data_IF_229818645457
#
_entry.id   IF_229818645457
#
_cell.length_a   1.000
_cell.length_b   1.000
_cell.length_c   1.000
_cell.angle_alpha   90.00
_cell.angle_beta   90.00
_cell.angle_gamma   90.00
#
_symmetry.space_group_name_H-M   'P 1'
#
loop_
_entity.id
_entity.type
_entity.pdbx_description
1 polymer ?
#
# COMPACT_ATOMS: atom_id res chain seq x y z
N UNK A 1 -0.85 -12.27 -22.06
CA UNK A 1 0.18 -12.97 -20.61
C UNK A 1 -0.98 -12.90 -19.50
N UNK A 2 -1.22 -13.91 -18.69
CA UNK A 2 -1.62 -13.48 -17.51
C UNK A 2 -0.54 -13.08 -16.30
N UNK A 3 -1.14 -12.27 -15.23
CA UNK A 3 -0.25 -11.94 -14.61
C UNK A 3 -1.31 -12.16 -12.91
N UNK A 4 -0.52 -13.16 -12.16
CA UNK A 4 -1.42 -13.31 -11.32
C UNK A 4 -1.77 -12.12 -10.29
N UNK A 5 -2.57 -11.53 -8.97
CA UNK A 5 -2.95 -11.22 -8.11
C UNK A 5 -1.79 -11.48 -7.25
N UNK A 6 -1.23 -12.63 -6.92
CA UNK A 6 -0.17 -12.90 -5.98
C UNK A 6 1.03 -11.74 -6.34
N UNK A 7 1.34 -12.16 -7.48
CA UNK A 7 2.39 -11.78 -8.43
C UNK A 7 2.51 -9.88 -8.30
N UNK A 8 1.46 -9.09 -8.39
CA UNK A 8 1.44 -8.06 -8.70
C UNK A 8 1.61 -7.55 -6.76
N UNK A 9 0.97 -8.06 -6.19
CA UNK A 9 0.82 -7.65 -4.58
C UNK A 9 2.14 -7.69 -4.59
N UNK A 10 3.29 -9.18 -4.40
CA UNK A 10 4.54 -9.22 -3.95
C UNK A 10 5.50 -8.27 -4.85
N UNK A 11 5.52 -8.09 -6.03
CA UNK A 11 6.13 -6.69 -7.05
C UNK A 11 5.99 -5.44 -6.43
N UNK A 12 4.61 -5.18 -5.83
CA UNK A 12 4.63 -3.89 -5.20
C UNK A 12 4.98 -3.75 -3.99
N UNK A 13 5.10 -5.01 -3.08
CA UNK A 13 5.64 -4.69 -1.84
C UNK A 13 7.37 -4.68 -2.10
N UNK A 14 8.09 -5.43 -2.76
CA UNK A 14 9.47 -5.60 -2.95
C UNK A 14 10.05 -3.84 -3.99
N UNK A 15 8.81 -3.18 -4.44
CA UNK A 15 8.89 -1.69 -5.08
C UNK A 15 9.14 -1.09 -3.49
N UNK A 16 8.59 -1.05 -2.95
CA UNK A 16 8.13 -0.45 -1.35
C UNK A 16 9.32 -0.67 -0.61
N UNK A 17 10.06 -1.42 -1.05
CA UNK A 17 11.62 -1.79 0.14
C UNK A 17 11.90 -0.50 0.43
N UNK A 18 12.47 -0.26 1.97
CA UNK A 18 13.17 0.87 1.88
C UNK A 18 14.21 0.40 3.23
N UNK A 19 15.17 -0.50 3.14
CA UNK A 19 15.87 -0.76 4.39
C UNK A 19 16.26 0.61 5.58
N UNK A 20 16.03 0.33 6.34
CA UNK A 20 16.62 1.36 7.68
C UNK A 20 15.38 2.07 7.81
N UNK A 21 14.49 2.78 6.76
CA UNK A 21 13.48 3.51 7.46
C UNK A 21 11.97 2.86 6.95
N UNK A 22 11.46 1.88 7.17
CA UNK A 22 10.48 0.95 7.50
C UNK A 22 10.63 -0.58 6.90
N UNK A 23 9.61 -1.38 7.73
CA UNK A 23 9.45 -2.72 7.45
C UNK A 23 7.90 -2.74 6.20
N UNK A 24 8.19 -3.65 5.03
CA UNK A 24 7.31 -4.17 4.19
C UNK A 24 6.65 -5.63 4.64
N UNK A 25 5.10 -5.57 4.60
CA UNK A 25 4.26 -6.54 4.45
C UNK A 25 3.35 -6.67 3.62
N UNK A 26 3.64 -7.90 2.82
CA UNK A 26 2.53 -8.31 1.67
C UNK A 26 1.51 -8.38 1.93
N UNK A 27 1.21 -8.63 3.20
CA UNK A 27 -0.38 -8.93 3.50
C UNK A 27 -0.44 -8.04 5.10
N UNK A 28 -1.96 -8.06 5.77
CA UNK A 28 -1.64 -7.46 6.87
C UNK A 28 -1.42 -8.31 7.86
N UNK A 29 -0.19 -7.88 9.02
CA UNK A 29 0.54 -8.91 10.04
C UNK A 29 -0.57 -9.07 11.31
N UNK A 30 -0.58 -10.22 12.15
CA UNK A 30 -1.28 -10.22 13.33
C UNK A 30 -1.28 -8.95 14.36
N UNK A 31 -0.59 -8.30 14.57
CA UNK A 31 -0.13 -7.10 15.32
C UNK A 31 0.69 -6.03 14.36
N UNK A 32 0.10 -5.07 14.60
CA UNK A 32 0.66 -3.79 13.99
C UNK A 32 1.86 -3.72 14.68
N UNK A 33 2.82 -3.15 13.45
CA UNK A 33 4.34 -2.67 13.93
C UNK A 33 4.69 -1.48 13.49
N UNK A 34 4.97 -0.64 14.57
CA UNK A 34 5.47 1.17 14.19
C UNK A 34 6.49 0.74 13.09
N UNK A 35 6.54 1.82 12.23
CA UNK A 35 7.64 1.98 10.69
C UNK A 35 7.21 0.70 10.05
N UNK A 36 6.24 1.04 9.31
CA UNK A 36 5.82 -0.54 8.88
C UNK A 36 4.95 0.24 7.63
N UNK A 37 5.04 -0.42 6.21
CA UNK A 37 4.47 -0.43 5.06
C UNK A 37 3.29 -1.44 4.77
N UNK A 38 2.06 -1.55 4.77
CA UNK A 38 1.39 -2.90 4.74
C UNK A 38 0.65 -2.62 3.28
N UNK A 39 0.59 -3.67 2.36
CA UNK A 39 0.13 -3.64 1.16
C UNK A 39 -0.93 -5.03 1.40
N UNK A 40 -2.51 -4.75 1.29
CA UNK A 40 -3.38 -4.88 1.45
C UNK A 40 -4.36 -5.02 0.08
N UNK A 41 -5.51 -5.82 0.40
CA UNK A 41 -6.18 -5.25 -0.76
C UNK A 41 -7.82 -4.61 -0.15
N UNK A 42 -7.92 -4.11 -1.33
CA UNK A 42 -8.31 -2.74 -0.96
C UNK A 42 -10.14 -3.71 -1.25
N UNK A 43 -11.47 -2.54 -1.31
CA UNK A 43 -12.61 -2.75 -1.69
C UNK A 43 -13.18 -0.98 -2.32
N UNK A 44 -13.26 -1.65 -3.42
CA UNK A 44 -13.41 -2.73 -3.99
C UNK A 44 -12.00 -3.15 -4.61
N UNK A 45 -11.78 -4.87 -4.44
CA UNK A 45 -10.91 -5.75 -4.72
C UNK A 45 -9.96 -5.04 -6.48
N UNK A 46 -11.01 -5.83 -7.26
CA UNK A 46 -10.27 -6.17 -9.02
C UNK A 46 -11.65 -5.32 -9.49
N UNK A 47 -11.47 -4.63 -10.66
CA UNK A 47 -12.66 -3.96 -11.44
C UNK A 47 -12.03 -4.51 -13.13
N UNK A 48 -12.98 -5.53 -13.23
CA UNK A 48 -12.82 -5.66 -14.56
C UNK A 48 -12.96 -4.33 -15.95
N UNK A 49 -12.07 -4.29 -17.01
CA UNK A 49 -12.28 -2.77 -17.93
C UNK A 49 -12.70 -3.39 -18.80
N UNK A 50 -13.34 -4.85 -18.96
CA UNK A 50 -13.54 -5.30 -20.37
C UNK A 50 -14.57 -6.26 -19.60
N UNK A 51 -15.29 -6.88 -20.38
CA UNK A 51 -15.96 -8.27 -20.15
C UNK A 51 -15.71 -9.74 -21.88
N UNK A 52 -14.89 -9.47 -22.37
CA UNK A 52 -14.19 -9.99 -23.15
C UNK A 52 -14.20 -11.48 -22.60
N UNK A 53 -14.36 -12.66 -22.86
CA UNK A 53 -14.35 -14.20 -22.33
C UNK A 53 -12.85 -14.94 -22.33
N UNK A 54 -12.41 -14.40 -23.25
CA UNK A 54 -10.77 -14.47 -23.25
C UNK A 54 -9.74 -13.58 -22.99
N UNK A 55 -10.10 -12.47 -22.99
CA UNK A 55 -9.14 -11.53 -22.57
C UNK A 55 -9.87 -10.33 -21.62
N UNK A 56 -9.29 -10.49 -20.39
CA UNK A 56 -9.88 -9.31 -19.36
C UNK A 56 -8.35 -8.50 -18.93
N UNK A 57 -8.72 -7.20 -18.94
CA UNK A 57 -7.95 -6.27 -18.99
C UNK A 57 -7.87 -5.33 -17.14
N UNK A 58 -8.05 -6.29 -16.24
CA UNK A 58 -8.55 -5.90 -14.86
C UNK A 58 -7.65 -4.45 -14.03
N UNK A 59 -8.51 -3.64 -13.55
CA UNK A 59 -7.91 -2.96 -12.75
C UNK A 59 -7.50 -3.23 -10.94
N UNK A 60 -6.68 -3.62 -10.63
CA UNK A 60 -6.63 -4.01 -9.46
C UNK A 60 -6.11 -3.46 -8.33
N UNK A 61 -7.16 -2.81 -7.00
CA UNK A 61 -7.06 -2.39 -6.08
C UNK A 61 -6.39 -2.63 -5.36
N UNK A 62 -5.27 -1.86 -4.57
CA UNK A 62 -4.40 -2.12 -3.22
C UNK A 62 -4.56 -1.21 -2.23
N UNK A 63 -4.74 -1.39 -1.00
CA UNK A 63 -4.74 -0.69 -0.43
C UNK A 63 -3.46 -0.38 0.59
N UNK A 64 -2.66 0.71 0.54
CA UNK A 64 -0.95 0.92 1.16
C UNK A 64 -1.48 1.58 2.99
N UNK A 65 -1.16 0.68 3.99
CA UNK A 65 -1.03 1.01 5.09
C UNK A 65 0.51 1.75 5.47
N UNK A 66 0.20 2.57 5.99
CA UNK A 66 1.42 3.38 6.46
C UNK A 66 1.18 3.45 8.34
N UNK A 67 2.33 3.17 8.81
CA UNK A 67 2.18 2.81 10.24
C UNK A 67 3.36 3.39 11.22
N UNK A 68 3.19 4.89 12.08
CA UNK A 68 4.16 5.49 12.55
C UNK A 68 4.14 5.59 13.92
N UNK A 69 5.13 5.20 14.92
CA UNK A 69 4.47 5.74 16.42
C UNK A 69 3.95 7.32 16.55
N UNK A 70 3.66 6.95 17.47
CA UNK A 70 3.40 8.07 18.24
C UNK A 70 3.90 8.64 19.33
N UNK A 71 4.56 9.61 19.23
CA UNK A 71 5.66 10.46 20.26
C UNK A 71 5.05 11.26 21.22
N UNK A 72 3.97 12.13 20.88
CA UNK A 72 3.82 13.11 21.93
C UNK A 72 1.86 13.23 21.39
N UNK A 73 1.53 13.90 22.04
CA UNK A 73 -0.34 14.50 22.52
C UNK A 73 -0.40 15.01 20.85
N UNK A 74 0.77 15.86 20.11
CA UNK A 74 0.31 16.14 18.85
C UNK A 74 0.33 15.01 17.70
N UNK A 75 1.01 13.68 18.54
CA UNK A 75 1.39 12.71 17.22
C UNK A 75 2.50 12.79 16.30
N UNK A 76 2.73 11.95 15.58
CA UNK A 76 4.02 11.91 14.65
C UNK A 76 3.78 12.51 13.31
N UNK A 77 2.96 13.73 13.48
CA UNK A 77 2.99 14.03 11.96
C UNK A 77 3.94 14.33 10.70
N UNK A 78 4.76 15.09 11.26
CA UNK A 78 5.71 14.82 10.46
C UNK A 78 6.31 13.68 9.53
N UNK A 79 6.88 12.47 10.72
CA UNK A 79 7.02 11.04 10.49
C UNK A 79 6.08 10.32 9.53
N UNK A 80 4.87 10.39 9.70
CA UNK A 80 3.78 10.03 8.52
C UNK A 80 3.76 10.77 7.55
N UNK A 81 4.05 11.84 7.63
CA UNK A 81 3.92 12.75 6.44
C UNK A 81 5.10 12.37 5.46
N UNK A 82 6.57 12.58 6.10
CA UNK A 82 7.20 11.88 5.40
C UNK A 82 7.21 10.90 4.88
N UNK A 83 6.77 9.74 5.38
CA UNK A 83 7.02 8.23 4.93
C UNK A 83 5.53 8.44 3.66
N UNK A 84 4.06 8.95 3.90
CA UNK A 84 3.84 8.96 2.95
C UNK A 84 4.50 9.61 1.85
N UNK A 85 5.27 10.37 1.68
CA UNK A 85 6.49 10.85 0.26
C UNK A 85 7.11 9.89 -0.02
N UNK A 86 7.43 9.44 1.25
CA UNK A 86 8.52 8.56 0.86
C UNK A 86 7.97 6.96 -0.20
N UNK A 87 6.71 7.01 0.29
CA UNK A 87 6.15 5.90 -0.21
C UNK A 87 5.79 6.20 -1.61
N UNK A 88 5.11 7.26 -1.97
CA UNK A 88 4.76 7.77 -3.24
C UNK A 88 6.10 7.74 -4.21
N UNK A 89 6.99 8.27 -3.78
CA UNK A 89 8.47 8.21 -4.31
C UNK A 89 8.90 6.98 -4.96
N UNK A 90 9.03 5.87 -3.98
CA UNK A 90 9.35 4.29 -3.95
C UNK A 90 8.65 3.89 -5.01
N UNK A 91 6.63 4.50 -5.37
CA UNK A 91 5.54 3.98 -6.08
C UNK A 91 6.27 4.88 -7.61
N UNK A 92 6.69 5.82 -7.69
CA UNK A 92 6.96 7.10 -8.74
C UNK A 92 8.50 6.48 -9.42
N UNK A 93 9.39 5.81 -8.67
CA UNK A 93 10.17 5.00 -9.06
C UNK A 93 10.44 3.37 -10.10
N UNK A 94 8.88 3.18 -9.42
CA UNK A 94 8.38 1.43 -10.25
C UNK A 94 8.51 1.83 -11.66
N UNK A 95 9.42 0.80 -12.68
CA UNK A 95 8.90 1.07 -13.45
C UNK A 95 8.52 -0.45 -14.79
N UNK A 96 8.30 -1.29 -13.64
CA UNK A 96 7.47 -2.56 -14.09
C UNK A 96 5.92 -2.51 -14.38
N UNK A 97 5.28 -1.87 -13.21
CA UNK A 97 3.99 -1.25 -12.80
C UNK A 97 3.81 -0.36 -13.33
N UNK A 98 2.41 -0.89 -13.83
CA UNK A 98 1.28 0.55 -14.39
C UNK A 98 0.48 1.13 -12.96
N UNK A 99 0.89 1.82 -11.95
CA UNK A 99 0.29 2.54 -11.20
C UNK A 99 -0.26 3.49 -11.03
N UNK A 100 -1.56 3.97 -10.48
CA UNK A 100 -2.17 4.94 -10.40
C UNK A 100 -2.28 5.39 -8.94
N UNK A 101 -1.90 6.40 -8.61
CA UNK A 101 -1.91 6.80 -7.04
C UNK A 101 -3.45 7.59 -6.83
N UNK A 102 -4.55 6.71 -5.82
CA UNK A 102 -5.41 7.49 -5.55
C UNK A 102 -5.48 8.17 -3.98
N UNK A 103 -6.43 8.42 -3.48
CA UNK A 103 -6.93 9.38 -2.13
C UNK A 103 -5.69 8.84 -1.11
N UNK A 104 -4.95 10.10 -0.33
CA UNK A 104 -4.64 9.20 1.26
C UNK A 104 -5.49 9.59 1.92
N UNK A 105 -5.61 8.96 3.28
CA UNK A 105 -6.52 9.41 3.97
C UNK A 105 -5.73 10.12 4.84
N UNK A 106 -6.87 11.08 5.46
CA UNK A 106 -5.74 11.19 6.86
C UNK A 106 -5.17 10.85 8.06
N UNK A 107 -4.53 11.08 9.01
CA UNK A 107 -3.71 10.36 10.02
C UNK A 107 -4.80 10.37 10.85
N UNK A 108 -4.86 8.66 11.05
CA UNK A 108 -6.00 8.19 12.79
C UNK A 108 -5.05 7.59 13.82
N UNK A 109 -5.78 7.70 15.08
CA UNK A 109 -4.89 6.72 15.89
C UNK A 109 -5.15 5.04 15.80
N UNK A 110 -3.98 4.60 15.83
CA UNK A 110 -4.45 3.25 15.96
C UNK A 110 -4.08 2.73 17.85
N UNK A 111 -4.48 2.08 18.19
CA UNK A 111 -4.20 1.28 19.54
C UNK A 111 -4.13 0.15 19.28
N UNK A 112 -3.06 0.05 20.39
CA UNK A 112 -2.48 -1.39 19.81
C UNK A 112 -1.75 -2.12 21.32
N UNK A 113 -1.09 -3.29 21.22
CA UNK A 113 -0.78 -4.59 22.40
C UNK A 113 0.60 -2.95 22.51
N UNK A 114 1.56 -2.59 21.74
CA UNK A 114 2.18 -2.26 21.29
C UNK A 114 2.61 -0.40 21.73
N UNK A 115 1.07 -0.16 22.19
CA UNK A 115 0.98 1.24 22.05
C UNK A 115 0.17 2.09 21.13
N UNK A 116 -0.11 3.51 21.39
CA UNK A 116 -0.45 4.05 20.20
C UNK A 116 -0.04 4.55 19.02
N UNK A 117 -0.38 4.40 18.00
CA UNK A 117 0.34 5.06 16.75
C UNK A 117 -0.42 5.26 15.54
N UNK A 118 -0.01 6.16 14.83
CA UNK A 118 -1.05 6.60 13.81
C UNK A 118 -0.57 6.14 12.38
N UNK A 119 -1.83 6.08 11.99
CA UNK A 119 -1.81 5.35 10.11
C UNK A 119 -2.57 6.43 9.41
N UNK A 120 -1.70 5.98 8.23
CA UNK A 120 -2.72 6.23 7.08
C UNK A 120 -3.04 5.25 5.98
N UNK A 121 -3.48 5.38 4.99
CA UNK A 121 -3.92 4.57 4.07
C UNK A 121 -4.17 4.97 2.83
N UNK A 122 -2.87 4.88 1.75
CA UNK A 122 -3.10 5.48 0.16
C UNK A 122 -3.75 3.80 -0.47
N UNK A 123 -4.66 4.54 -1.82
CA UNK A 123 -5.38 4.06 -2.73
C UNK A 123 -4.42 3.43 -4.05
N UNK A 124 -4.13 2.64 -4.04
CA UNK A 124 -3.55 2.27 -5.45
C UNK A 124 -4.20 1.79 -6.42
N UNK A 125 -4.04 1.32 -7.63
CA UNK A 125 -4.47 0.85 -8.45
C UNK A 125 -3.78 0.38 -9.61
N UNK A 126 -3.48 -1.18 -10.20
CA UNK A 126 -2.58 -1.75 -11.13
C UNK A 126 -3.39 -2.29 -12.22
N UNK A 127 -3.03 -1.52 -13.54
CA UNK A 127 -3.62 -2.40 -14.50
C UNK A 127 -2.51 -3.48 -14.84
N UNK A 128 -3.16 -4.50 -15.12
CA UNK A 128 -2.91 -6.15 -15.58
C UNK A 128 -3.88 -6.48 -16.97
N UNK A 129 -3.61 -7.71 -17.15
CA UNK A 129 -4.16 -8.28 -18.35
C UNK A 129 -3.91 -9.74 -17.37
N UNK A 130 -5.49 -10.50 -18.00
CA UNK A 130 -5.66 -11.96 -17.94
C UNK A 130 -5.94 -11.81 -19.38
N UNK A 131 -5.23 -12.93 -20.39
CA UNK A 131 -5.68 -13.41 -21.41
C UNK A 131 -5.30 -14.97 -21.70
#
# INVERSE_FOLDING_TARGET
MTVAVTTLRSTLATALISAGEWQVFSFPPATPIANSVIVQPDDIYIEPSNNIYSSVAPKVNFKIVMIVPMFDNQGNLNGIEDMIVGVFNKLAASTTLKISVGNISAPTVLSGVAGEMLTSEMSVSIMTSWS
#
